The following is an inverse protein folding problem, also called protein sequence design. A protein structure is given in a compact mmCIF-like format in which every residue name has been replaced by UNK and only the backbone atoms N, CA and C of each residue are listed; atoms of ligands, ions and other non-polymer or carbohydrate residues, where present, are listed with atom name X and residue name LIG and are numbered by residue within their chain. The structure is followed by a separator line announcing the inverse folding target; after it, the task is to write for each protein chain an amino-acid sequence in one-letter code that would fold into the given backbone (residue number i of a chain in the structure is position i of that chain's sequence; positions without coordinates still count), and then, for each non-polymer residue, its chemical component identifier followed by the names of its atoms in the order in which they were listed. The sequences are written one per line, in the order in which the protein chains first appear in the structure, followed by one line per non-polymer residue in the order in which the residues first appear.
data_IF_488006119401
#
_entry.id   IF_488006119401
#
_cell.length_a   1.000
_cell.length_b   1.000
_cell.length_c   1.000
_cell.angle_alpha   90.00
_cell.angle_beta   90.00
_cell.angle_gamma   90.00
#
_symmetry.space_group_name_H-M   'P 1'
#
loop_
_entity.id
_entity.type
_entity.pdbx_description
1 polymer ?
#
# COMPACT_ATOMS: atom_id res chain seq x y z
N UNK A 1 -19.01 -0.64 8.88
CA UNK A 1 -19.66 -1.48 9.87
C UNK A 1 -21.10 -1.81 8.89
N UNK A 2 -20.94 -3.38 9.66
CA UNK A 2 -22.54 -3.34 8.82
C UNK A 2 -24.05 -2.61 9.54
N UNK A 3 -25.11 -2.35 8.76
CA UNK A 3 -25.67 -1.64 9.04
C UNK A 3 -26.60 -1.71 10.44
N UNK A 4 -26.77 -3.28 10.34
CA UNK A 4 -27.26 -3.76 11.52
C UNK A 4 -26.92 -4.53 12.49
N UNK A 5 -25.17 -4.17 13.34
CA UNK A 5 -24.74 -4.58 14.48
C UNK A 5 -25.54 -4.33 15.53
N UNK A 6 -26.22 -3.38 16.08
CA UNK A 6 -27.35 -3.07 16.82
C UNK A 6 -28.46 -4.39 17.19
N UNK A 7 -28.91 -4.41 16.33
CA UNK A 7 -29.85 -5.48 16.40
C UNK A 7 -29.83 -6.67 16.07
N UNK A 8 -28.73 -7.12 15.51
CA UNK A 8 -27.66 -8.80 15.64
C UNK A 8 -27.44 -9.15 17.03
N UNK A 9 -27.23 -7.65 18.26
CA UNK A 9 -26.65 -8.02 19.44
C UNK A 9 -27.88 -8.61 20.18
N UNK A 10 -28.83 -8.22 19.98
CA UNK A 10 -30.43 -8.62 20.84
C UNK A 10 -30.50 -10.51 20.76
N UNK A 11 -29.98 -11.16 19.43
CA UNK A 11 -30.30 -12.22 18.70
C UNK A 11 -29.47 -13.18 19.23
N UNK A 12 -28.25 -12.57 19.65
CA UNK A 12 -26.79 -13.77 20.08
C UNK A 12 -27.12 -13.91 21.13
N UNK A 13 -26.78 -15.43 21.54
CA UNK A 13 -26.67 -16.14 22.48
C UNK A 13 -25.51 -17.20 22.79
N UNK A 14 -25.44 -17.22 23.99
CA UNK A 14 -24.06 -18.15 24.44
C UNK A 14 -23.81 -19.50 23.78
N UNK A 15 -22.47 -19.83 23.73
CA UNK A 15 -22.17 -21.00 22.95
C UNK A 15 -23.20 -22.12 23.38
N UNK A 16 -24.03 -22.42 24.94
CA UNK A 16 -24.76 -23.17 25.31
C UNK A 16 -26.33 -22.86 25.13
N UNK A 17 -26.94 -21.77 24.34
CA UNK A 17 -28.05 -21.31 23.81
C UNK A 17 -28.53 -20.34 24.46
N UNK A 18 -28.28 -19.62 26.07
CA UNK A 18 -28.74 -18.91 27.12
C UNK A 18 -28.42 -17.54 26.11
N UNK A 19 -29.30 -16.43 26.54
CA UNK A 19 -29.22 -15.04 26.32
C UNK A 19 -27.71 -14.39 27.17
N UNK A 20 -27.12 -13.52 26.64
CA UNK A 20 -25.94 -12.77 26.69
C UNK A 20 -25.97 -12.16 28.14
N UNK A 21 -25.52 -12.34 29.10
CA UNK A 21 -25.07 -11.93 29.95
C UNK A 21 -25.20 -10.47 30.07
N UNK A 22 -26.17 -9.22 31.30
CA UNK A 22 -26.69 -8.25 30.51
C UNK A 22 -25.33 -6.91 31.00
N UNK A 23 -24.10 -7.46 31.45
CA UNK A 23 -22.82 -6.63 31.49
C UNK A 23 -22.12 -6.78 30.60
N UNK A 24 -22.15 -7.83 29.48
CA UNK A 24 -21.72 -8.06 28.82
C UNK A 24 -22.36 -7.64 27.23
N UNK A 25 -23.44 -7.55 27.23
CA UNK A 25 -24.33 -6.80 26.63
C UNK A 25 -24.27 -5.17 26.36
N UNK A 26 -23.74 -4.95 27.49
CA UNK A 26 -23.80 -3.47 28.14
C UNK A 26 -22.01 -2.91 27.73
N UNK A 27 -21.05 -3.43 27.89
CA UNK A 27 -19.93 -3.30 27.30
C UNK A 27 -20.02 -3.76 25.46
N UNK A 28 -20.62 -4.69 25.42
CA UNK A 28 -20.29 -4.48 23.54
C UNK A 28 -21.31 -3.10 23.08
N UNK A 29 -22.18 -2.38 23.65
CA UNK A 29 -22.71 -1.54 23.71
C UNK A 29 -21.83 -0.28 23.34
N UNK A 30 -20.91 -0.28 24.54
CA UNK A 30 -20.20 0.49 24.18
C UNK A 30 -18.93 0.36 23.15
N UNK A 31 -18.72 -0.67 22.99
CA UNK A 31 -17.65 -0.80 21.86
C UNK A 31 -18.23 -0.21 20.75
N UNK A 32 -19.22 -0.76 20.35
CA UNK A 32 -20.41 -0.19 19.09
C UNK A 32 -20.38 0.95 19.24
N UNK A 33 -20.43 1.68 20.19
CA UNK A 33 -20.87 3.29 20.19
C UNK A 33 -19.14 3.78 19.59
N UNK A 34 -17.91 3.24 20.66
CA UNK A 34 -16.70 3.92 20.46
C UNK A 34 -16.21 3.58 18.65
N UNK A 35 -16.35 2.19 18.50
CA UNK A 35 -16.05 2.17 16.48
C UNK A 35 -17.16 2.83 16.23
N UNK A 36 -18.47 3.25 15.94
CA UNK A 36 -18.79 4.41 15.10
C UNK A 36 -18.20 5.51 15.30
N UNK A 37 -17.93 6.19 16.41
CA UNK A 37 -17.49 7.31 16.31
C UNK A 37 -15.83 7.24 15.90
N UNK A 38 -15.41 6.35 15.83
CA UNK A 38 -13.85 6.21 15.03
C UNK A 38 -14.19 6.21 13.55
N UNK A 39 -14.96 5.73 13.56
CA UNK A 39 -15.69 5.43 11.35
C UNK A 39 -16.21 6.64 11.35
N UNK A 40 -16.58 7.98 11.93
CA UNK A 40 -17.23 9.08 11.60
C UNK A 40 -16.06 9.99 11.74
N UNK A 41 -14.76 9.67 12.76
CA UNK A 41 -13.45 10.70 12.60
C UNK A 41 -12.39 10.04 11.89
N UNK A 42 -12.77 8.78 10.75
CA UNK A 42 -12.34 8.43 9.89
C UNK A 42 -12.88 9.00 8.33
N UNK A 43 -13.96 9.42 8.49
CA UNK A 43 -14.77 9.67 7.28
C UNK A 43 -14.58 11.01 7.43
N UNK A 44 -14.61 12.15 8.45
CA UNK A 44 -14.40 13.46 9.14
C UNK A 44 -12.72 14.13 8.27
N UNK A 45 -11.61 13.05 8.20
CA UNK A 45 -10.34 12.78 8.37
C UNK A 45 -10.24 12.82 6.85
N UNK A 46 -10.94 12.28 6.05
CA UNK A 46 -10.84 11.48 4.62
C UNK A 46 -11.71 13.14 3.64
N UNK A 47 -12.41 13.54 4.30
CA UNK A 47 -13.39 14.14 3.40
C UNK A 47 -11.79 15.51 3.73
N UNK A 48 -11.57 15.92 4.61
CA UNK A 48 -10.30 17.05 4.75
C UNK A 48 -9.08 17.46 3.75
N UNK A 49 -8.95 15.28 3.75
CA UNK A 49 -7.69 15.09 2.84
C UNK A 49 -8.32 15.34 1.53
N UNK A 50 -9.46 15.21 1.10
CA UNK A 50 -10.32 15.10 0.02
C UNK A 50 -10.77 16.49 -0.71
N UNK A 51 -10.39 17.64 0.05
CA UNK A 51 -10.79 19.02 -0.16
C UNK A 51 -9.34 19.33 -0.04
N UNK A 52 -8.00 19.22 0.64
CA UNK A 52 -7.04 19.56 0.52
C UNK A 52 -6.46 19.13 -0.71
N UNK A 53 -6.80 17.64 -1.32
CA UNK A 53 -6.03 17.33 -2.34
C UNK A 53 -7.01 18.25 -3.86
N UNK A 54 -8.16 18.03 -3.67
CA UNK A 54 -8.90 18.73 -4.72
C UNK A 54 -8.24 20.43 -5.11
N UNK A 55 -8.11 20.96 -3.59
CA UNK A 55 -7.29 22.51 -4.05
C UNK A 55 -5.86 22.82 -4.66
N UNK A 56 -5.19 21.43 -4.38
CA UNK A 56 -3.52 21.05 -5.06
C UNK A 56 -3.54 20.64 -6.71
N UNK A 57 -4.83 20.53 -6.71
CA UNK A 57 -5.10 19.13 -7.70
C UNK A 57 -5.06 18.87 -9.17
N UNK A 58 -5.00 20.68 -9.38
CA UNK A 58 -5.28 20.52 -11.07
C UNK A 58 -4.60 20.87 -12.24
N UNK A 59 -3.32 20.84 -11.43
CA UNK A 59 -1.81 21.45 -12.16
C UNK A 59 -0.77 20.12 -11.80
N UNK A 60 -0.93 19.33 -10.61
CA UNK A 60 0.10 18.65 -10.43
C UNK A 60 0.03 17.12 -10.80
N UNK A 61 0.76 16.69 -11.88
CA UNK A 61 1.01 15.68 -12.55
C UNK A 61 1.30 14.49 -11.90
N UNK A 62 2.05 14.99 -10.61
CA UNK A 62 2.25 13.89 -10.15
C UNK A 62 1.74 12.89 -8.91
N UNK A 63 0.19 13.40 -8.79
CA UNK A 63 -0.87 12.81 -7.93
C UNK A 63 -1.63 12.46 -9.22
N UNK A 64 -1.90 13.34 -10.36
CA UNK A 64 -2.90 12.67 -11.71
C UNK A 64 -2.67 11.26 -11.87
N UNK A 65 -1.08 11.51 -12.40
CA UNK A 65 -0.74 10.44 -13.64
C UNK A 65 -0.67 8.69 -12.38
N UNK A 66 0.13 8.45 -11.43
CA UNK A 66 -0.09 7.93 -10.39
C UNK A 66 -1.56 6.88 -10.37
N UNK A 67 -2.54 8.02 -10.17
CA UNK A 67 -4.13 7.74 -10.38
C UNK A 67 -4.99 6.90 -11.50
N UNK A 68 -4.34 7.24 -12.73
CA UNK A 68 -4.99 6.55 -13.97
C UNK A 68 -4.38 5.14 -13.92
N UNK A 69 -3.02 4.92 -13.22
CA UNK A 69 -2.97 3.30 -13.14
C UNK A 69 -3.77 2.76 -12.28
N UNK A 70 -4.78 1.64 -12.95
CA UNK A 70 -5.10 0.67 -12.10
C UNK A 70 -4.64 0.04 -11.25
N UNK A 71 -5.45 -0.10 -10.30
CA UNK A 71 -5.04 -0.69 -8.54
C UNK A 71 -3.35 0.25 -8.12
N UNK A 72 -3.87 1.68 -7.84
CA UNK A 72 -2.86 2.95 -7.57
C UNK A 72 -4.36 3.55 -7.19
N UNK A 73 -5.10 3.45 -5.66
CA UNK A 73 -6.13 4.20 -5.23
C UNK A 73 -5.39 5.73 -5.23
N UNK A 74 -6.39 6.89 -4.76
CA UNK A 74 -6.23 8.08 -4.28
C UNK A 74 -4.98 8.59 -3.44
N UNK A 75 -5.50 7.63 -1.82
CA UNK A 75 -4.46 7.29 -0.65
C UNK A 75 -3.65 7.29 -1.26
N UNK A 76 -3.27 5.91 -1.89
CA UNK A 76 -2.04 5.27 -2.09
C UNK A 76 -1.29 6.69 -3.54
N UNK A 77 -1.48 7.29 -4.12
CA UNK A 77 -0.93 8.18 -5.10
C UNK A 77 -0.63 9.40 -4.62
N UNK A 78 -1.86 9.78 -3.26
CA UNK A 78 -1.06 11.28 -2.78
C UNK A 78 -0.09 10.62 -1.73
N UNK A 79 -0.24 9.69 -1.22
CA UNK A 79 1.03 9.03 -0.13
C UNK A 79 2.57 8.74 -0.77
N UNK A 80 2.72 8.57 -2.43
CA UNK A 80 3.66 8.27 -3.02
C UNK A 80 4.18 9.75 -3.50
N UNK A 81 3.05 10.93 -3.89
CA UNK A 81 3.53 12.19 -3.96
C UNK A 81 3.83 12.29 -2.89
N UNK A 82 3.29 12.78 -1.22
CA UNK A 82 3.91 13.03 -0.45
C UNK A 82 5.28 13.18 0.20
N UNK A 83 5.75 11.46 0.10
CA UNK A 83 6.85 10.75 0.79
C UNK A 83 7.86 10.23 -0.03
N UNK A 84 7.30 10.37 -1.38
CA UNK A 84 8.81 9.88 -2.53
C UNK A 84 8.63 10.86 -3.61
N UNK A 85 7.39 11.35 -4.27
CA UNK A 85 8.18 12.29 -5.87
C UNK A 85 7.92 13.77 -5.49
N UNK A 86 7.90 14.48 -3.99
CA UNK A 86 8.09 15.34 -3.54
C UNK A 86 9.84 16.12 -4.34
N UNK A 87 10.30 15.08 -3.96
CA UNK A 87 12.03 15.22 -4.47
C UNK A 87 12.06 14.47 -5.86
N UNK A 88 13.23 15.12 -6.15
CA UNK A 88 13.80 14.65 -8.00
C UNK A 88 14.62 14.01 -7.26
N UNK A 89 15.22 13.12 -8.71
CA UNK A 89 15.77 12.19 -8.02
C UNK A 89 16.60 12.30 -9.38
N UNK A 90 17.97 12.12 -9.53
CA UNK A 90 18.95 12.07 -10.45
C UNK A 90 18.80 10.69 -11.27
N UNK A 91 18.81 9.34 -10.48
CA UNK A 91 19.03 8.06 -10.80
C UNK A 91 18.08 7.33 -9.42
N UNK A 92 17.91 5.57 -10.43
CA UNK A 92 17.11 4.67 -9.85
C UNK A 92 18.01 4.19 -8.47
N UNK A 93 19.24 4.63 -8.51
CA UNK A 93 19.72 3.86 -7.61
C UNK A 93 19.52 4.67 -5.98
N UNK A 94 19.50 6.13 -6.46
CA UNK A 94 19.50 7.36 -5.30
C UNK A 94 17.92 7.02 -4.93
N UNK A 95 16.73 6.85 -5.57
CA UNK A 95 15.32 6.70 -4.95
C UNK A 95 15.40 5.68 -4.36
N UNK A 96 16.18 4.16 -4.65
CA UNK A 96 16.23 2.78 -4.19
C UNK A 96 16.37 3.12 -2.90
N UNK A 97 17.84 3.98 -2.96
CA UNK A 97 18.25 4.53 -1.37
C UNK A 97 17.92 5.02 -0.65
N UNK A 98 17.03 6.01 -0.71
CA UNK A 98 16.00 6.67 -0.48
C UNK A 98 14.79 5.89 0.63
N UNK A 99 14.34 5.18 -0.34
CA UNK A 99 13.21 4.24 0.38
C UNK A 99 14.02 3.37 1.15
N UNK A 100 15.28 3.44 1.05
CA UNK A 100 15.83 1.92 1.78
C UNK A 100 15.63 0.33 1.27
N UNK A 101 14.85 0.62 -0.11
CA UNK A 101 14.93 -0.75 -0.68
C UNK A 101 16.51 -1.16 -1.74
N UNK A 102 17.32 -0.11 -1.27
CA UNK A 102 18.47 -0.98 -2.29
C UNK A 102 19.43 -1.83 -1.51
N UNK A 103 20.25 -2.79 -1.88
CA UNK A 103 20.42 -4.35 -1.90
C UNK A 103 21.40 -3.61 -0.93
N UNK A 104 22.00 -4.49 0.25
CA UNK A 104 23.03 -4.42 1.54
C UNK A 104 23.80 -5.53 1.47
N UNK A 105 25.09 -5.37 0.52
CA UNK A 105 25.52 -6.61 0.44
C UNK A 105 26.65 -6.17 1.68
N UNK A 106 27.21 -7.81 2.55
CA UNK A 106 28.26 -7.50 2.89
C UNK A 106 29.35 -8.43 2.47
N UNK A 107 30.47 -7.56 2.11
CA UNK A 107 31.33 -7.91 1.41
C UNK A 107 33.02 -7.88 2.34
N UNK A 108 33.43 -8.59 2.98
CA UNK A 108 34.68 -8.59 3.38
C UNK A 108 35.41 -10.21 2.51
N UNK A 109 36.86 -9.49 2.59
CA UNK A 109 37.84 -10.22 1.76
C UNK A 109 37.16 -11.37 0.80
N UNK A 110 36.27 -12.53 1.49
CA UNK A 110 36.36 -13.94 0.95
C UNK A 110 34.53 -14.44 1.08
N UNK A 111 34.18 -13.20 2.27
CA UNK A 111 32.77 -13.44 2.40
C UNK A 111 31.49 -12.96 1.71
N UNK A 112 30.63 -13.21 0.91
CA UNK A 112 29.74 -12.37 0.14
C UNK A 112 28.14 -12.64 1.06
N UNK A 113 28.09 -11.93 1.88
CA UNK A 113 26.74 -12.00 2.76
C UNK A 113 25.63 -10.93 2.03
N UNK A 114 24.51 -11.69 1.33
CA UNK A 114 23.26 -10.90 0.86
C UNK A 114 22.18 -10.35 1.98
N UNK A 115 22.88 -9.24 3.08
CA UNK A 115 21.68 -8.64 3.59
C UNK A 115 20.30 -8.03 3.81
N UNK A 116 20.14 -8.51 2.63
CA UNK A 116 18.61 -8.02 1.61
C UNK A 116 18.99 -6.32 1.66
N UNK A 117 17.47 -5.93 1.50
CA UNK A 117 17.63 -4.60 1.72
C UNK A 117 17.92 -3.42 3.00
N UNK A 118 18.64 -2.53 2.69
CA UNK A 118 19.12 -1.73 3.83
C UNK A 118 18.64 -1.23 4.97
N UNK A 119 17.32 -1.14 4.54
CA UNK A 119 15.71 -0.93 5.51
C UNK A 119 16.09 0.75 5.63
N UNK A 120 17.32 1.32 6.03
CA UNK A 120 17.71 2.84 5.94
C UNK A 120 17.01 3.54 4.95
N UNK A 121 15.84 4.48 5.59
CA UNK A 121 15.64 5.46 4.86
C UNK A 121 13.41 5.49 5.12
N UNK A 122 13.18 6.44 3.94
CA UNK A 122 11.37 6.41 4.54
C UNK A 122 10.69 4.88 4.46
N UNK A 123 10.72 4.62 5.64
CA UNK A 123 9.79 3.41 6.17
C UNK A 123 8.13 3.59 5.73
N UNK A 124 7.76 4.69 5.72
CA UNK A 124 6.10 5.16 5.55
C UNK A 124 6.24 4.77 3.92
N UNK A 125 6.69 5.21 3.14
CA UNK A 125 7.08 5.42 1.53
C UNK A 125 7.38 3.73 1.30
N UNK A 126 7.91 3.29 2.46
CA UNK A 126 8.55 1.45 1.38
C UNK A 126 7.70 0.76 2.04
N UNK A 127 6.70 0.86 3.10
CA UNK A 127 5.39 0.24 3.27
C UNK A 127 4.47 0.03 2.45
N UNK A 128 4.07 1.63 2.39
CA UNK A 128 2.93 2.08 1.25
C UNK A 128 3.35 1.22 -0.31
N UNK A 129 4.69 1.20 -0.78
CA UNK A 129 5.46 0.56 -1.89
C UNK A 129 5.06 -0.78 -2.08
N UNK A 130 5.46 -1.61 -0.74
CA UNK A 130 4.86 -3.13 -0.70
C UNK A 130 3.59 -3.79 -1.21
N UNK A 131 2.59 -2.40 -0.10
CA UNK A 131 1.39 -2.43 -0.21
C UNK A 131 0.89 -2.55 -1.96
N UNK A 132 1.19 -1.18 -2.17
CA UNK A 132 0.83 -1.18 -4.08
C UNK A 132 1.67 -2.67 -5.03
N UNK A 133 2.80 -2.78 -4.36
CA UNK A 133 3.03 -4.03 -5.01
C UNK A 133 2.06 -5.13 -4.53
N UNK A 134 1.99 -5.46 -3.73
CA UNK A 134 0.70 -6.64 -3.43
C UNK A 134 -0.63 -6.38 -4.34
N UNK A 135 -1.04 -5.24 -4.49
CA UNK A 135 -2.29 -4.89 -5.18
C UNK A 135 -1.83 -4.72 -6.76
N UNK A 136 -0.86 -4.73 -7.11
CA UNK A 136 -0.13 -4.55 -8.44
C UNK A 136 -0.40 -6.05 -9.50
N UNK A 137 -0.08 -7.04 -8.55
CA UNK A 137 -0.33 -8.58 -9.09
C UNK A 137 -1.82 -8.89 -8.83
N UNK A 138 -2.76 -8.07 -8.48
CA UNK A 138 -4.06 -8.34 -8.77
C UNK A 138 -4.84 -7.83 -9.38
N UNK A 139 -4.53 -6.38 -9.65
CA UNK A 139 -5.04 -5.39 -10.60
C UNK A 139 -4.43 -5.30 -12.21
N UNK A 140 -2.83 -5.87 -12.22
CA UNK A 140 -2.35 -5.64 -13.03
C UNK A 140 -1.69 -6.76 -13.54
N UNK A 141 -2.28 -7.93 -13.72
CA UNK A 141 -2.14 -9.08 -14.12
C UNK A 141 -1.16 -9.53 -15.62
N UNK A 142 -1.18 -8.31 -16.20
CA UNK A 142 -1.07 -8.61 -17.47
C UNK A 142 0.43 -7.62 -17.73
N UNK A 143 0.78 -6.94 -16.81
CA UNK A 143 1.79 -6.17 -16.80
C UNK A 143 3.23 -6.90 -16.79
N UNK A 144 4.38 -6.15 -17.67
CA UNK A 144 5.25 -7.30 -17.66
C UNK A 144 6.42 -7.34 -16.13
N UNK A 145 5.79 -6.47 -15.30
CA UNK A 145 6.17 -6.26 -13.88
C UNK A 145 5.18 -7.96 -13.09
N UNK A 146 4.40 -7.54 -13.21
CA UNK A 146 3.38 -8.79 -12.65
C UNK A 146 3.47 -9.96 -13.39
N UNK A 147 4.23 -10.46 -14.41
CA UNK A 147 5.11 -12.05 -15.38
C UNK A 147 5.86 -12.05 -14.53
N UNK A 148 7.23 -11.06 -14.37
CA UNK A 148 8.51 -11.09 -13.56
C UNK A 148 8.51 -11.67 -12.45
N UNK A 149 7.40 -10.94 -11.56
CA UNK A 149 6.62 -11.37 -10.19
C UNK A 149 6.38 -13.10 -10.54
N UNK A 150 5.56 -13.59 -10.81
CA UNK A 150 4.90 -14.76 -11.12
C UNK A 150 6.13 -15.64 -11.27
N UNK A 151 6.82 -15.84 -12.44
CA UNK A 151 7.83 -15.99 -13.01
C UNK A 151 8.59 -16.67 -11.89
N UNK A 152 8.69 -15.20 -11.28
CA UNK A 152 10.27 -15.81 -10.35
C UNK A 152 9.64 -16.59 -9.23
N UNK A 153 8.35 -15.98 -8.63
CA UNK A 153 7.86 -16.81 -7.58
C UNK A 153 7.41 -18.42 -7.46
N UNK A 154 6.71 -18.39 -8.70
CA UNK A 154 6.46 -19.93 -9.06
C UNK A 154 5.58 -20.76 -7.39
N UNK A 155 6.11 -21.70 -7.68
CA UNK A 155 5.46 -22.47 -6.46
C UNK A 155 5.89 -21.99 -4.75
N UNK A 156 6.79 -20.56 -4.74
CA UNK A 156 7.65 -20.13 -4.13
C UNK A 156 6.39 -19.98 -3.09
N UNK A 157 6.23 -20.39 -1.53
CA UNK A 157 5.83 -19.55 -0.40
C UNK A 157 6.43 -19.22 0.83
N UNK A 158 5.45 -18.41 1.46
CA UNK A 158 6.34 -17.92 2.87
C UNK A 158 7.53 -16.79 2.91
N UNK A 159 8.71 -16.96 2.86
CA UNK A 159 10.04 -15.95 3.13
C UNK A 159 10.00 -15.67 1.87
N UNK A 160 10.66 -16.50 0.78
CA UNK A 160 10.60 -15.67 -0.52
C UNK A 160 10.01 -15.26 -1.28
N UNK A 161 8.40 -15.40 -1.30
CA UNK A 161 7.10 -15.05 -1.74
C UNK A 161 7.33 -13.53 -1.05
N UNK A 162 7.55 -13.22 0.03
CA UNK A 162 7.61 -11.77 0.54
C UNK A 162 9.34 -10.91 0.13
N UNK A 163 10.07 -12.32 -0.10
CA UNK A 163 11.65 -10.99 -0.41
C UNK A 163 11.06 -10.74 -2.38
N UNK A 164 10.66 -11.05 -3.18
CA UNK A 164 10.29 -11.32 -4.05
C UNK A 164 9.24 -9.81 -4.49
N UNK A 165 7.60 -9.56 -3.35
CA UNK A 165 7.45 -8.36 -3.34
C UNK A 165 8.04 -7.55 -3.12
N UNK A 166 9.26 -7.47 -1.94
CA UNK A 166 10.22 -6.55 -1.71
C UNK A 166 10.80 -5.83 -3.42
N UNK A 167 11.22 -7.20 -4.00
CA UNK A 167 11.95 -6.89 -4.93
C UNK A 167 10.83 -5.86 -6.58
N UNK A 168 9.52 -6.50 -6.19
CA UNK A 168 8.31 -5.93 -6.83
C UNK A 168 8.21 -4.48 -6.94
N UNK A 169 8.01 -4.40 -5.25
CA UNK A 169 7.86 -2.92 -4.95
C UNK A 169 9.16 -1.94 -5.07
N UNK A 170 10.25 -2.14 -5.75
CA UNK A 170 11.60 -1.62 -6.04
C UNK A 170 12.09 -1.47 -7.53
N UNK A 171 10.92 -2.45 -8.34
CA UNK A 171 11.11 -2.08 -9.59
C UNK A 171 9.95 -1.60 -10.02
N UNK A 172 9.06 -1.47 -9.05
CA UNK A 172 7.55 -0.37 -9.71
C UNK A 172 7.94 1.03 -9.42
N UNK A 173 8.13 1.47 -8.09
CA UNK A 173 8.50 2.46 -7.95
C UNK A 173 9.48 3.33 -8.77
N UNK A 174 10.48 2.52 -9.71
CA UNK A 174 11.22 3.05 -10.50
C UNK A 174 10.66 2.97 -11.85
N UNK A 175 10.08 2.52 -12.05
CA UNK A 175 8.72 2.31 -13.68
C UNK A 175 7.92 3.57 -12.84
N UNK A 176 7.33 3.84 -12.01
CA UNK A 176 6.17 4.70 -11.56
C UNK A 176 7.16 6.01 -11.53
N UNK A 177 8.58 6.26 -11.21
CA UNK A 177 9.54 7.46 -11.28
C UNK A 177 9.62 7.87 -12.91
N UNK A 178 9.70 6.81 -13.68
CA UNK A 178 10.29 6.91 -14.98
C UNK A 178 8.77 7.63 -15.65
N UNK A 179 7.30 6.87 -15.12
CA UNK A 179 5.97 7.70 -15.75
C UNK A 179 5.64 9.11 -15.45
N UNK A 180 6.55 9.42 -14.02
CA UNK A 180 6.18 10.43 -14.04
C UNK A 180 6.89 11.68 -14.17
N UNK A 181 8.40 11.49 -15.04
CA UNK A 181 9.38 11.70 -15.29
C UNK A 181 9.56 12.58 -16.70
N UNK A 182 9.32 11.23 -17.37
CA UNK A 182 9.78 10.93 -18.90
C UNK A 182 8.20 10.56 -19.74
N UNK A 183 6.91 9.98 -18.89
CA UNK A 183 5.76 10.20 -19.57
C UNK A 183 5.93 8.41 -19.99
N UNK A 184 6.88 7.79 -19.73
CA UNK A 184 7.02 6.39 -20.13
C UNK A 184 6.33 5.57 -19.39
N UNK A 185 4.61 5.28 -20.09
CA UNK A 185 3.60 3.84 -19.46
C UNK A 185 4.74 2.51 -19.32
N UNK A 186 4.35 2.02 -18.26
CA UNK A 186 4.89 0.34 -18.45
C UNK A 186 4.57 -0.17 -18.85
N UNK A 187 5.42 -1.01 -19.30
CA UNK A 187 4.93 -2.24 -20.27
C UNK A 187 3.53 -2.81 -19.65
N UNK A 188 2.65 -3.26 -20.89
CA UNK A 188 1.76 -4.08 -20.42
C UNK A 188 0.09 -3.18 -19.15
N UNK A 189 0.44 -2.45 -18.76
CA UNK A 189 -0.11 -1.45 -18.02
C UNK A 189 -1.78 -1.01 -18.13
N UNK A 190 -2.27 -1.13 -17.10
CA UNK A 190 -3.59 -1.06 -17.45
C UNK A 190 -3.78 0.02 -16.73
N UNK A 191 -4.70 1.08 -17.80
CA UNK A 191 -4.92 2.85 -17.13
C UNK A 191 -6.56 2.80 -16.72
N UNK A 192 -6.91 3.63 -15.82
CA UNK A 192 -8.62 3.88 -15.62
C UNK A 192 -9.07 4.88 -16.76
N UNK A 193 -10.02 4.50 -17.29
CA UNK A 193 -10.50 4.85 -18.35
C UNK A 193 -11.16 6.26 -17.32
#
# INVERSE_FOLDING_TARGET
MRPNAAERLAELRTGDGRSLPPCLVAEIRRELRRLRLVEEMIGEAEAEREDTVGAETVADRRIALPRQVKGIGRVAATALRREVFHREFTNRRELAGYLGLAPSPWVSSSVHLDQGISKAGNARARTILIEIAWLWTRYQPGSRLACWFRERVGQAKGRLRRILVVALARKLVVALWRYLSAGVIPEGVELRA
#
